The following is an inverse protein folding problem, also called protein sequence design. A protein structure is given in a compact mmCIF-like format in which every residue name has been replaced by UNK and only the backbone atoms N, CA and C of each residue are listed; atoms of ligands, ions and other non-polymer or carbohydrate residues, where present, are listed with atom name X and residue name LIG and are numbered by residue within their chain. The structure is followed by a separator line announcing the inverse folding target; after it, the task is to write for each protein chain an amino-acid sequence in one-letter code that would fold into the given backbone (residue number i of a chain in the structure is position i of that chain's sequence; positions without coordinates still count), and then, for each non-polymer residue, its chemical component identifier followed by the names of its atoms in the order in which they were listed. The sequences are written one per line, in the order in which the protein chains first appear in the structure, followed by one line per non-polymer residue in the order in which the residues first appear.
data_IF_074936213997
#
_entry.id   IF_074936213997
#
_cell.length_a   1.000
_cell.length_b   1.000
_cell.length_c   1.000
_cell.angle_alpha   90.00
_cell.angle_beta   90.00
_cell.angle_gamma   90.00
#
_symmetry.space_group_name_H-M   'P 1'
#
loop_
_entity.id
_entity.type
_entity.pdbx_description
1 polymer ?
#
# COMPACT_ATOMS: atom_id res chain seq x y z
N UNK A 1 -1.08 -12.87 8.78
CA UNK A 1 -1.22 -11.25 8.13
C UNK A 1 -0.19 -11.12 8.38
N UNK A 2 0.34 -10.28 7.23
CA UNK A 2 2.06 -9.72 6.76
C UNK A 2 1.65 -8.53 6.12
N UNK A 3 1.98 -7.97 6.95
CA UNK A 3 2.58 -6.43 6.20
C UNK A 3 4.04 -5.78 6.37
N UNK A 4 4.70 -5.85 4.95
CA UNK A 4 6.11 -6.41 4.72
C UNK A 4 6.32 -4.44 3.94
N UNK A 5 7.50 -3.70 4.15
CA UNK A 5 7.92 -2.47 3.76
C UNK A 5 9.10 -2.96 3.36
N UNK A 6 9.72 -2.84 1.91
CA UNK A 6 11.26 -3.25 1.97
C UNK A 6 11.64 -2.11 1.11
N UNK A 7 12.86 -1.38 0.67
CA UNK A 7 13.30 -1.10 -0.01
C UNK A 7 14.19 -1.53 -1.38
N UNK A 8 13.54 -1.65 -2.48
CA UNK A 8 13.72 -2.02 -3.73
C UNK A 8 15.61 -1.61 -4.36
N UNK A 9 16.05 -1.11 -3.53
CA UNK A 9 17.30 -1.15 -3.93
C UNK A 9 18.76 -1.17 -3.12
N UNK A 10 18.00 -1.95 -2.05
CA UNK A 10 19.60 -2.66 -1.02
C UNK A 10 20.03 -3.98 -1.31
N UNK A 11 20.60 -4.11 -2.63
CA UNK A 11 20.94 -5.49 -2.77
C UNK A 11 22.23 -5.74 -1.64
N UNK A 12 21.91 -5.83 -0.42
CA UNK A 12 22.95 -5.93 0.98
C UNK A 12 22.04 -6.15 1.86
N UNK A 13 22.55 -7.58 2.85
CA UNK A 13 22.02 -7.94 3.57
C UNK A 13 21.16 -7.37 4.92
N UNK A 14 21.16 -6.23 4.63
CA UNK A 14 20.03 -5.11 6.02
C UNK A 14 18.94 -4.63 5.28
N UNK A 15 18.56 -5.40 4.43
CA UNK A 15 16.80 -5.03 3.64
C UNK A 15 16.42 -4.94 5.17
N UNK A 16 15.75 -4.13 5.52
CA UNK A 16 14.96 -3.34 6.36
C UNK A 16 13.52 -3.90 6.29
N UNK A 17 13.23 -5.25 6.21
CA UNK A 17 12.17 -6.18 6.03
C UNK A 17 11.29 -5.68 7.65
N UNK A 18 10.66 -4.65 7.24
CA UNK A 18 9.40 -4.73 8.40
C UNK A 18 8.73 -5.42 8.47
N UNK A 19 8.85 -6.23 8.85
CA UNK A 19 7.53 -7.51 9.53
C UNK A 19 6.99 -7.63 10.77
N UNK A 20 5.76 -6.51 10.78
CA UNK A 20 5.02 -6.44 12.11
C UNK A 20 3.88 -7.22 12.01
N UNK A 21 4.40 -8.08 13.54
CA UNK A 21 3.26 -9.07 14.05
C UNK A 21 2.20 -8.18 14.83
N UNK A 22 2.33 -6.98 14.17
CA UNK A 22 1.11 -6.15 14.78
C UNK A 22 -0.23 -6.04 14.03
N UNK A 23 -1.23 -6.53 15.09
CA UNK A 23 -2.47 -7.06 14.33
C UNK A 23 -3.92 -5.60 14.26
N UNK A 24 -2.74 -4.67 13.83
CA UNK A 24 -3.84 -3.53 13.58
C UNK A 24 -3.49 -2.05 13.27
N UNK A 25 -3.86 -0.81 13.20
CA UNK A 25 -3.16 0.54 12.97
C UNK A 25 -2.24 0.54 13.46
N UNK A 26 -1.89 0.17 14.77
CA UNK A 26 -0.68 0.74 15.56
C UNK A 26 0.38 -0.09 14.56
N UNK A 27 0.26 -1.11 14.46
CA UNK A 27 1.54 -2.04 13.50
C UNK A 27 1.58 -1.33 12.29
N UNK A 28 1.02 -0.32 11.40
CA UNK A 28 1.03 0.30 10.10
C UNK A 28 1.96 1.25 10.43
N UNK A 29 1.37 2.31 11.64
CA UNK A 29 2.19 3.51 11.99
C UNK A 29 3.32 3.31 12.68
N UNK A 30 3.91 1.96 13.07
CA UNK A 30 5.31 1.53 13.35
C UNK A 30 5.85 1.61 12.55
N UNK A 31 5.66 0.63 11.46
CA UNK A 31 6.32 0.29 10.23
C UNK A 31 6.75 2.12 9.53
N UNK A 32 5.57 2.82 9.19
CA UNK A 32 5.75 4.13 8.45
C UNK A 32 6.76 5.01 8.98
N UNK A 33 6.82 4.85 10.31
CA UNK A 33 7.87 5.84 10.62
C UNK A 33 9.24 5.61 11.22
N UNK A 34 9.36 4.17 10.36
CA UNK A 34 10.90 4.07 10.28
C UNK A 34 11.58 3.71 8.85
N UNK A 35 10.34 4.21 7.60
CA UNK A 35 10.80 3.73 6.06
C UNK A 35 10.92 5.29 5.73
N UNK A 36 12.49 5.83 5.29
CA UNK A 36 12.69 6.86 4.60
C UNK A 36 12.29 6.82 2.87
N UNK A 37 12.48 6.01 2.46
CA UNK A 37 12.45 5.95 0.99
C UNK A 37 11.96 4.51 0.40
N UNK A 38 11.10 3.73 0.89
CA UNK A 38 10.70 2.34 0.89
C UNK A 38 9.75 2.23 -1.03
N UNK A 39 10.49 1.29 -0.95
CA UNK A 39 10.01 1.16 -2.81
C UNK A 39 8.95 -0.08 -2.59
N UNK A 40 8.80 -0.87 -1.89
CA UNK A 40 8.02 -1.96 -1.92
C UNK A 40 6.79 -1.60 -0.83
N UNK A 41 5.54 -1.80 -0.87
CA UNK A 41 4.71 -2.18 0.03
C UNK A 41 3.45 -3.22 -0.04
N UNK A 42 3.73 -4.06 1.12
CA UNK A 42 2.99 -5.32 1.05
C UNK A 42 1.85 -5.31 2.21
N UNK A 43 0.71 -5.02 2.15
CA UNK A 43 -0.64 -5.69 3.04
C UNK A 43 -1.09 -7.03 2.24
N UNK A 44 -1.01 -7.87 3.26
CA UNK A 44 -2.24 -9.22 2.70
C UNK A 44 -2.59 -9.86 4.15
N UNK A 45 -3.80 -10.06 4.12
CA UNK A 45 -4.52 -10.81 5.08
C UNK A 45 -4.67 -10.32 6.41
N UNK A 46 -4.99 -8.72 6.30
CA UNK A 46 -4.84 -7.99 7.08
C UNK A 46 -6.21 -7.58 7.74
N UNK A 47 -7.39 -8.52 8.73
CA UNK A 47 -8.54 -8.23 8.87
C UNK A 47 -8.67 -6.79 9.69
N UNK A 48 -7.62 -6.44 10.58
CA UNK A 48 -8.01 -5.69 11.85
C UNK A 48 -7.24 -4.34 11.74
N UNK A 49 -6.89 -4.41 9.84
CA UNK A 49 -6.50 -2.72 9.07
C UNK A 49 -7.87 -2.06 8.77
N UNK A 50 -8.21 -1.22 9.48
CA UNK A 50 -9.64 -0.34 8.68
C UNK A 50 -9.06 0.75 7.90
N UNK A 51 -9.98 1.70 7.19
CA UNK A 51 -9.30 2.78 6.81
C UNK A 51 -8.69 4.19 7.22
N UNK A 52 -8.57 3.98 8.83
CA UNK A 52 -7.69 5.07 9.87
C UNK A 52 -6.10 4.37 9.57
N UNK A 53 -5.41 3.27 8.99
CA UNK A 53 -4.67 3.03 9.02
C UNK A 53 -3.79 3.26 7.96
N UNK A 54 -4.31 2.62 6.47
CA UNK A 54 -4.03 3.47 5.38
C UNK A 54 -4.46 5.19 5.22
N UNK A 55 -5.07 5.76 5.68
CA UNK A 55 -5.14 7.29 6.52
C UNK A 55 -4.32 7.53 6.98
N UNK A 56 -3.58 6.56 8.50
CA UNK A 56 -2.70 6.67 8.28
C UNK A 56 -1.10 6.72 8.01
N UNK A 57 -0.96 5.97 6.93
CA UNK A 57 0.21 5.81 6.16
C UNK A 57 -0.15 7.10 5.02
N UNK A 58 -1.16 7.38 4.96
CA UNK A 58 -1.30 8.67 3.65
C UNK A 58 -0.70 9.79 4.17
N UNK A 59 -1.31 10.26 5.58
CA UNK A 59 -1.02 11.35 6.77
C UNK A 59 0.40 11.17 7.13
N UNK A 60 0.77 10.02 7.62
CA UNK A 60 2.49 10.22 7.92
C UNK A 60 3.28 10.45 6.66
N UNK A 61 2.46 10.74 5.39
CA UNK A 61 3.14 11.43 4.21
C UNK A 61 3.59 12.87 4.53
N UNK A 62 2.02 13.89 4.94
CA UNK A 62 2.22 15.38 6.05
C UNK A 62 2.77 15.52 7.01
N UNK A 63 2.89 14.54 7.95
CA UNK A 63 3.59 14.74 9.23
C UNK A 63 4.68 14.27 9.64
N UNK A 64 5.42 13.37 8.88
CA UNK A 64 6.37 12.52 9.04
C UNK A 64 7.39 12.95 7.92
N UNK A 65 6.95 13.46 7.01
CA UNK A 65 7.76 14.16 5.64
C UNK A 65 8.24 11.91 4.73
N UNK A 66 7.48 11.33 4.88
CA UNK A 66 7.54 10.57 4.74
C UNK A 66 7.52 10.71 2.94
N UNK A 67 8.89 10.28 1.95
CA UNK A 67 8.65 10.57 0.83
C UNK A 67 8.01 9.24 -0.11
N UNK A 68 6.41 9.21 -0.06
CA UNK A 68 5.54 8.25 -0.54
C UNK A 68 6.41 8.22 -2.08
N UNK A 69 7.03 9.66 -3.16
CA UNK A 69 7.19 9.48 -4.15
C UNK A 69 8.39 7.92 -4.50
N UNK A 70 8.85 7.37 -3.08
CA UNK A 70 9.77 6.66 -3.49
C UNK A 70 8.86 4.64 -3.81
N UNK A 71 7.47 5.04 -3.80
CA UNK A 71 6.72 4.24 -3.50
C UNK A 71 6.46 3.48 -5.09
N UNK A 72 7.10 2.39 -5.09
CA UNK A 72 7.06 1.93 -6.12
C UNK A 72 6.34 0.42 -7.02
N UNK A 73 5.72 -0.73 -6.09
CA UNK A 73 5.38 -1.50 -5.85
C UNK A 73 4.45 -1.81 -4.52
N UNK A 74 2.79 -2.04 -4.92
CA UNK A 74 1.85 -1.70 -3.86
C UNK A 74 0.98 -3.19 -3.84
N UNK A 75 1.07 -3.70 -2.78
CA UNK A 75 -0.02 -4.81 -2.75
C UNK A 75 -1.06 -4.69 -1.68
N UNK A 76 -1.90 -4.95 -2.33
CA UNK A 76 -3.39 -4.37 -1.27
C UNK A 76 -4.50 -5.54 -1.38
N UNK A 77 -4.54 -6.44 -0.51
CA UNK A 77 -5.42 -7.41 -0.95
C UNK A 77 -5.64 -8.22 0.52
N UNK A 78 -6.76 -9.02 0.14
CA UNK A 78 -7.23 -9.34 1.77
C UNK A 78 -8.05 -8.75 2.48
N UNK A 79 -8.19 -7.43 2.79
CA UNK A 79 -8.26 -6.23 3.40
C UNK A 79 -10.11 -6.02 3.41
N UNK A 80 -10.65 -6.42 4.99
CA UNK A 80 -12.07 -6.88 4.66
C UNK A 80 -12.79 -5.18 5.09
N UNK A 81 -12.40 -5.28 5.97
CA UNK A 81 -12.61 -3.49 6.78
C UNK A 81 -12.14 -1.74 6.52
N UNK A 82 -11.82 -2.09 4.98
CA UNK A 82 -11.11 -0.89 4.09
C UNK A 82 -12.25 -0.78 2.95
N UNK A 83 -12.71 1.21 2.58
CA UNK A 83 -13.45 1.47 1.67
C UNK A 83 -12.81 1.18 0.66
N UNK A 84 -13.79 1.52 -0.81
CA UNK A 84 -12.82 1.45 -1.63
C UNK A 84 -12.48 3.50 -1.95
N UNK A 85 -13.26 4.22 -1.00
CA UNK A 85 -12.57 5.71 -1.18
C UNK A 85 -10.79 5.54 -1.02
N UNK A 86 -10.63 4.94 0.48
CA UNK A 86 -9.42 4.89 1.28
C UNK A 86 -8.72 4.26 0.08
N UNK A 87 -9.24 2.85 -0.69
CA UNK A 87 -8.03 2.65 -1.82
C UNK A 87 -7.90 3.75 -2.61
N UNK A 88 -8.86 4.82 -2.80
CA UNK A 88 -8.92 5.09 -4.27
C UNK A 88 -7.45 6.47 -3.74
N UNK A 89 -7.66 7.03 -2.54
CA UNK A 89 -7.23 8.25 -2.10
C UNK A 89 -5.42 7.91 -1.96
N UNK A 90 -5.11 6.68 -1.75
CA UNK A 90 -4.08 5.84 -1.11
C UNK A 90 -3.01 5.61 -2.59
N UNK A 91 -4.24 4.98 -3.73
CA UNK A 91 -3.48 5.09 -5.13
C UNK A 91 -3.14 6.51 -5.69
N UNK A 92 -3.90 7.32 -5.40
CA UNK A 92 -3.80 8.63 -6.17
C UNK A 92 -2.64 9.86 -4.80
N UNK A 93 -2.66 8.80 -4.05
CA UNK A 93 -0.95 9.76 -3.34
C UNK A 93 0.10 9.63 -4.01
N UNK A 94 -0.10 8.06 -4.11
CA UNK A 94 1.77 7.30 -4.84
C UNK A 94 1.88 7.76 -5.79
N UNK A 95 2.27 8.99 -6.51
CA UNK A 95 2.62 8.95 -7.63
C UNK A 95 3.90 8.38 -8.50
N UNK A 96 4.31 7.74 -7.71
CA UNK A 96 5.36 7.09 -8.56
C UNK A 96 5.60 5.45 -8.68
N UNK A 97 4.16 4.86 -8.19
CA UNK A 97 3.41 3.86 -8.33
C UNK A 97 3.99 2.84 -9.82
N UNK A 98 4.67 1.98 -9.90
CA UNK A 98 5.00 1.31 -10.94
C UNK A 98 4.33 0.10 -11.11
N UNK A 99 3.96 -0.62 -10.18
CA UNK A 99 2.99 -1.47 -10.30
C UNK A 99 2.05 -1.50 -8.95
N UNK A 100 0.99 -2.14 -9.05
CA UNK A 100 -0.14 -2.62 -8.11
C UNK A 100 -0.42 -3.48 -8.15
N UNK A 101 -1.21 -4.14 -7.08
CA UNK A 101 -1.60 -5.54 -6.66
C UNK A 101 -2.61 -5.04 -5.95
N UNK A 102 -3.88 -5.74 -6.28
CA UNK A 102 -5.25 -5.31 -6.23
C UNK A 102 -6.15 -6.73 -5.95
N UNK A 103 -6.94 -6.29 -5.18
CA UNK A 103 -8.56 -7.75 -5.63
C UNK A 103 -9.39 -7.65 -6.75
N UNK A 104 -9.79 -8.75 -6.90
CA UNK A 104 -10.58 -8.20 -8.32
C UNK A 104 -11.97 -7.85 -8.52
N UNK A 105 -12.20 -7.38 -7.47
CA UNK A 105 -13.52 -7.01 -7.18
C UNK A 105 -12.94 -5.49 -7.11
N UNK A 106 -12.19 -4.98 -6.63
CA UNK A 106 -11.75 -3.31 -6.55
C UNK A 106 -12.22 -3.01 -8.13
N UNK A 107 -11.47 -3.85 -8.90
CA UNK A 107 -11.55 -3.53 -10.22
C UNK A 107 -12.91 -2.96 -11.03
N UNK A 108 -13.98 -3.64 -10.60
CA UNK A 108 -15.81 -3.29 -11.00
C UNK A 108 -16.23 -2.04 -10.03
N UNK A 109 -15.11 -1.27 -8.85
CA UNK A 109 -15.82 -0.47 -7.72
C UNK A 109 -14.64 0.35 -7.47
N UNK A 110 -13.75 0.16 -7.79
CA UNK A 110 -12.73 1.33 -8.07
C UNK A 110 -13.16 2.18 -9.45
N UNK A 111 -13.80 4.15 -8.97
CA UNK A 111 -14.09 4.86 -10.07
C UNK A 111 -12.95 4.58 -11.07
N UNK A 112 -13.31 4.61 -12.29
CA UNK A 112 -13.06 4.46 -13.91
C UNK A 112 -11.65 5.74 -13.83
N UNK A 113 -12.41 6.66 -13.33
CA UNK A 113 -11.45 7.97 -13.30
C UNK A 113 -10.01 7.39 -12.47
N UNK A 114 -9.92 7.03 -11.68
CA UNK A 114 -9.04 6.82 -10.44
C UNK A 114 -7.65 5.69 -11.03
N UNK A 115 -8.85 4.67 -11.74
CA UNK A 115 -8.51 4.10 -12.79
C UNK A 115 -7.16 4.34 -13.89
N UNK A 116 -8.17 5.16 -14.57
CA UNK A 116 -7.27 5.68 -15.59
C UNK A 116 -6.62 6.85 -15.55
N UNK A 117 -5.97 7.23 -14.16
CA UNK A 117 -5.47 8.12 -13.89
C UNK A 117 -4.33 7.51 -13.63
N UNK A 118 -4.63 6.00 -13.03
CA UNK A 118 -3.01 5.04 -12.22
C UNK A 118 -2.15 4.92 -13.52
N UNK A 119 -3.76 4.34 -14.55
CA UNK A 119 -2.89 4.08 -16.12
C UNK A 119 -1.95 4.96 -17.03
N UNK A 120 -3.18 6.19 -16.69
CA UNK A 120 -1.98 7.18 -17.60
C UNK A 120 -0.46 7.13 -16.83
N UNK A 121 -0.38 7.20 -15.27
CA UNK A 121 1.08 7.26 -15.21
C UNK A 121 1.77 6.42 -15.58
N UNK A 122 1.59 5.01 -15.95
CA UNK A 122 2.20 3.89 -16.52
C UNK A 122 1.94 2.81 -15.71
N UNK A 123 1.21 2.80 -14.44
CA UNK A 123 1.47 2.08 -13.18
C UNK A 123 0.83 0.61 -13.74
N UNK A 124 1.27 -0.47 -13.73
CA UNK A 124 0.86 -1.69 -14.10
C UNK A 124 0.14 -2.34 -12.83
N UNK A 125 -0.51 -2.35 -13.54
CA UNK A 125 -2.03 -2.65 -12.41
C UNK A 125 -2.29 -4.25 -12.54
N UNK A 126 -2.18 -4.95 -11.47
CA UNK A 126 -2.01 -6.96 -11.07
C UNK A 126 -3.35 -7.21 -10.26
N UNK A 127 -4.75 -7.71 -10.78
CA UNK A 127 -6.06 -8.07 -10.57
C UNK A 127 -5.27 -9.42 -9.07
N UNK A 128 -5.76 -9.40 -8.43
CA UNK A 128 -5.57 -10.98 -7.79
C UNK A 128 -6.92 -11.62 -7.51
N UNK A 129 -7.21 -12.70 -7.72
CA UNK A 129 -8.66 -13.60 -7.32
C UNK A 129 -8.25 -14.17 -5.69
N UNK A 130 -9.57 -14.34 -5.18
CA UNK A 130 -9.47 -14.70 -3.71
C UNK A 130 -9.11 -16.20 -3.85
N UNK A 131 -7.72 -17.08 -3.18
CA UNK A 131 -7.93 -18.61 -3.51
C UNK A 131 -9.61 -18.93 -2.59
N UNK A 132 -9.68 -19.68 -3.14
CA UNK A 132 -10.87 -20.21 -2.19
C UNK A 132 -10.66 -20.75 -1.11
#
# INVERSE_FOLDING_TARGET
FSIEISDSNFQLPDAQIFRSVGTGDDGVAAIASGCKCSKVVNITYCKSITDASLYSLALLRDLLQLDMSCIQDMKLVHMKNVTIDCFAKILLACSSLRKVTLLLRLRTTLLSEVMRHIEDRGTRLRWMQKPD
#
